data_IF_831425415595
#
_entry.id   IF_831425415595
#
_cell.length_a   1.000
_cell.length_b   1.000
_cell.length_c   1.000
_cell.angle_alpha   90.00
_cell.angle_beta   90.00
_cell.angle_gamma   90.00
#
_symmetry.space_group_name_H-M   'P 1'
#
loop_
_entity.id
_entity.type
_entity.pdbx_description
1 polymer ?
#
# COMPACT_ATOMS: atom_id res chain seq x y z
N UNK A 1 5.88 -17.86 19.04
CA UNK A 1 6.88 -16.21 18.92
C UNK A 1 5.90 -15.61 18.51
N UNK A 2 5.63 -14.44 19.70
CA UNK A 2 4.85 -13.52 19.08
C UNK A 2 4.77 -12.58 18.34
N UNK A 3 4.15 -12.77 16.95
CA UNK A 3 4.05 -12.62 15.90
C UNK A 3 3.52 -11.03 16.02
N UNK A 4 2.85 -10.29 16.72
CA UNK A 4 2.45 -9.29 16.99
C UNK A 4 3.17 -7.98 17.52
N UNK A 5 4.02 -8.36 18.66
CA UNK A 5 4.79 -7.30 19.00
C UNK A 5 5.66 -7.40 18.51
N UNK A 6 6.40 -8.22 17.87
CA UNK A 6 7.94 -8.53 17.75
C UNK A 6 8.69 -6.92 16.94
N UNK A 7 9.67 -6.28 17.66
CA UNK A 7 10.01 -4.76 17.57
C UNK A 7 11.08 -5.21 16.22
N UNK A 8 10.88 -5.11 14.97
CA UNK A 8 11.77 -4.96 13.85
C UNK A 8 12.64 -3.79 13.71
N UNK A 9 14.23 -4.14 14.28
CA UNK A 9 14.77 -2.93 14.06
C UNK A 9 16.29 -3.34 12.59
N UNK A 10 15.89 -3.88 12.04
CA UNK A 10 16.48 -3.77 10.62
C UNK A 10 16.37 -3.23 9.98
N UNK A 11 17.31 -2.97 9.04
CA UNK A 11 16.68 -1.55 7.89
C UNK A 11 15.38 -1.91 6.78
N UNK A 12 14.19 -3.14 6.72
CA UNK A 12 13.25 -3.30 6.15
C UNK A 12 13.25 -4.69 6.24
N UNK A 13 12.23 -5.47 6.36
CA UNK A 13 10.60 -4.56 6.31
C UNK A 13 11.04 -3.94 7.99
N UNK A 14 9.81 -3.39 8.31
CA UNK A 14 9.19 -3.24 9.69
C UNK A 14 7.88 -3.75 10.16
N UNK A 15 7.41 -3.60 11.03
CA UNK A 15 5.99 -3.69 11.35
C UNK A 15 4.69 -3.01 10.34
N UNK A 16 3.97 -3.69 10.38
CA UNK A 16 2.51 -3.28 9.73
C UNK A 16 1.77 -2.76 11.33
N UNK A 17 1.14 -1.46 11.13
CA UNK A 17 0.50 -0.82 11.95
C UNK A 17 -0.79 -2.12 11.90
N UNK A 18 -1.81 -2.21 12.96
CA UNK A 18 -2.49 -3.25 13.04
C UNK A 18 -3.74 -2.32 11.65
N UNK A 19 -3.78 -0.97 12.02
CA UNK A 19 -4.68 -0.53 11.11
C UNK A 19 -4.76 -1.00 9.28
N UNK A 20 -3.51 -1.33 9.39
CA UNK A 20 -3.49 -1.59 7.99
C UNK A 20 -3.41 -3.08 7.72
N UNK A 21 -3.00 -3.69 8.37
CA UNK A 21 -3.06 -5.40 8.62
C UNK A 21 -4.97 -5.29 8.65
N UNK A 22 -5.37 -4.97 9.05
CA UNK A 22 -7.02 -4.93 9.05
C UNK A 22 -7.42 -4.49 7.91
N UNK A 23 -6.83 -3.74 7.39
CA UNK A 23 -7.23 -3.16 6.11
C UNK A 23 -6.90 -4.62 5.03
N UNK A 24 -5.39 -5.10 4.88
CA UNK A 24 -5.66 -6.27 3.84
C UNK A 24 -6.52 -7.61 4.21
N UNK A 25 -7.06 -7.66 5.30
CA UNK A 25 -7.72 -8.56 5.95
C UNK A 25 -9.29 -8.98 5.30
N UNK A 26 -9.37 -7.60 4.19
CA UNK A 26 -10.75 -7.45 3.44
C UNK A 26 -10.78 -8.73 2.72
N UNK A 27 -12.21 -8.83 2.39
CA UNK A 27 -12.84 -9.74 1.13
C UNK A 27 -12.23 -9.17 0.06
N UNK A 28 -11.51 -10.06 -1.03
CA UNK A 28 -11.45 -9.56 -2.17
C UNK A 28 -12.23 -9.23 -2.98
N UNK A 29 -12.07 -7.58 -3.71
CA UNK A 29 -13.25 -6.84 -4.68
C UNK A 29 -13.20 -7.37 -5.81
N UNK A 30 -13.71 -7.12 -7.21
CA UNK A 30 -13.51 -7.09 -8.32
C UNK A 30 -12.53 -6.28 -9.32
N UNK A 31 -11.41 -6.67 -9.46
CA UNK A 31 -10.96 -5.76 -10.32
C UNK A 31 -11.09 -4.80 -11.08
N UNK A 32 -12.71 -4.67 -11.86
CA UNK A 32 -12.94 -3.45 -12.29
C UNK A 32 -14.41 -2.90 -12.14
N UNK A 33 -14.58 -2.85 -10.54
CA UNK A 33 -15.37 -2.81 -10.15
C UNK A 33 -15.03 -1.18 -9.70
N UNK A 34 -16.45 -0.41 -9.27
CA UNK A 34 -16.34 0.96 -8.82
C UNK A 34 -15.53 1.41 -8.06
N UNK A 35 -15.66 0.46 -6.66
CA UNK A 35 -14.77 0.63 -6.06
C UNK A 35 -13.70 0.27 -5.80
N UNK A 36 -13.24 -0.76 -6.38
CA UNK A 36 -11.54 -0.78 -6.99
C UNK A 36 -10.77 0.75 -7.44
N UNK A 37 -11.77 1.39 -8.35
CA UNK A 37 -11.26 2.57 -9.06
C UNK A 37 -11.12 3.46 -8.15
N UNK A 38 -12.00 3.50 -7.24
CA UNK A 38 -11.57 4.24 -5.79
C UNK A 38 -11.16 4.66 -5.61
N UNK A 39 -10.31 3.26 -4.81
CA UNK A 39 -9.07 2.74 -3.83
C UNK A 39 -8.27 3.36 -4.99
N UNK A 40 -8.03 3.08 -6.06
CA UNK A 40 -6.84 3.51 -7.29
C UNK A 40 -6.29 4.58 -7.20
N UNK A 41 -7.65 5.98 -7.40
CA UNK A 41 -7.59 6.85 -7.16
C UNK A 41 -7.40 7.40 -6.25
N UNK A 42 -7.61 7.16 -4.91
CA UNK A 42 -7.01 7.80 -3.68
C UNK A 42 -5.40 7.38 -3.62
N UNK A 43 -5.44 6.28 -3.70
CA UNK A 43 -3.78 6.06 -4.13
C UNK A 43 -3.05 7.04 -4.63
N UNK A 44 -3.26 7.44 -6.03
CA UNK A 44 -2.88 8.14 -6.93
C UNK A 44 -2.33 9.67 -6.39
N UNK A 45 -3.63 10.44 -5.65
CA UNK A 45 -3.85 11.67 -5.09
C UNK A 45 -3.14 11.80 -3.92
N UNK A 46 -3.12 10.68 -3.26
CA UNK A 46 -2.20 10.79 -1.98
C UNK A 46 -0.55 10.46 -2.19
N UNK A 47 -0.46 9.39 -2.92
CA UNK A 47 1.14 9.48 -3.76
C UNK A 47 1.38 10.71 -4.74
N UNK A 48 0.93 11.93 -5.32
CA UNK A 48 0.94 12.68 -5.69
C UNK A 48 1.26 13.98 -4.73
N UNK A 49 0.38 13.77 -3.63
CA UNK A 49 0.80 14.50 -2.24
C UNK A 49 2.41 14.38 -1.92
N UNK A 50 2.66 13.31 -1.79
CA UNK A 50 3.63 12.07 -1.16
C UNK A 50 5.29 12.67 -1.99
N UNK A 51 5.11 12.46 -3.12
CA UNK A 51 5.68 12.55 -4.53
C UNK A 51 6.32 14.09 -4.68
N UNK A 52 5.48 15.38 -4.42
CA UNK A 52 4.97 16.69 -4.50
C UNK A 52 5.18 16.78 -6.19
N UNK A 53 3.95 16.03 -7.05
CA UNK A 53 4.33 15.94 -8.35
C UNK A 53 3.10 16.10 -9.19
N UNK A 54 2.84 16.97 -10.40
CA UNK A 54 1.60 17.20 -10.80
C UNK A 54 1.72 16.35 -12.29
N UNK A 55 2.63 14.86 -12.31
CA UNK A 55 2.82 14.00 -13.39
C UNK A 55 1.86 12.94 -12.73
N UNK A 56 1.47 12.28 -13.79
CA UNK A 56 0.72 11.13 -13.94
C UNK A 56 1.71 9.75 -12.78
N UNK A 57 0.40 9.67 -11.99
CA UNK A 57 1.02 8.53 -10.71
C UNK A 57 0.82 7.45 -11.53
N UNK A 58 1.47 6.31 -11.10
CA UNK A 58 1.28 4.40 -11.68
C UNK A 58 1.83 3.98 -10.47
N UNK A 59 0.84 2.82 -10.16
CA UNK A 59 0.91 2.10 -9.00
C UNK A 59 1.35 0.68 -9.93
N UNK A 60 2.65 -0.11 -9.77
CA UNK A 60 3.58 -0.91 -9.82
C UNK A 60 2.71 -2.07 -8.83
N UNK A 61 2.32 -3.30 -9.23
CA UNK A 61 1.98 -4.69 -8.84
C UNK A 61 3.43 -5.20 -8.53
N UNK A 62 4.50 -4.91 -7.20
CA UNK A 62 5.81 -5.31 -7.02
C UNK A 62 6.44 -4.96 -5.50
N UNK A 63 7.33 -5.60 -5.46
CA UNK A 63 8.14 -4.94 -4.45
C UNK A 63 8.62 -3.35 -5.05
N UNK A 64 9.91 -2.80 -3.71
CA UNK A 64 10.74 -1.50 -4.58
C UNK A 64 11.57 -2.14 -6.00
N UNK A 65 11.75 -3.22 -6.27
CA UNK A 65 12.72 -3.80 -7.26
C UNK A 65 11.73 -3.71 -8.51
N UNK A 66 10.26 -3.71 -8.62
CA UNK A 66 9.95 -3.62 -9.81
C UNK A 66 9.50 -2.59 -10.49
N UNK A 67 10.01 -1.36 -9.78
CA UNK A 67 9.91 -0.04 -10.35
C UNK A 67 11.14 0.48 -10.74
N UNK A 68 12.23 -0.37 -10.87
CA UNK A 68 13.66 0.29 -11.27
C UNK A 68 14.20 -0.86 -12.39
#
# INVERSE_FOLDING_TARGET
>A
MDLEDTLLMMPGPVTVTPRVLRAMSKPMINHRSAEFAGIYTDCREILSSVFQTKNDIFVLSGSGTAGI
#
